data_IF_523652269783
#
_entry.id   IF_523652269783
#
_cell.length_a   1.000
_cell.length_b   1.000
_cell.length_c   1.000
_cell.angle_alpha   90.00
_cell.angle_beta   90.00
_cell.angle_gamma   90.00
#
_symmetry.space_group_name_H-M   'P 1'
#
loop_
_entity.id
_entity.type
_entity.pdbx_description
1 polymer ?
#
# COMPACT_ATOMS: atom_id res chain seq x y z
N UNK A 1 -6.24 -9.93 23.56
CA UNK A 1 -6.62 -9.76 21.93
C UNK A 1 -7.99 -9.47 21.30
N UNK A 2 -8.50 -8.48 21.39
CA UNK A 2 -9.86 -8.08 21.16
C UNK A 2 -10.16 -8.28 19.76
N UNK A 3 -10.46 -9.50 19.04
CA UNK A 3 -11.88 -9.15 17.67
C UNK A 3 -11.92 -7.64 17.42
N UNK A 4 -11.27 -7.09 16.37
CA UNK A 4 -12.26 -6.88 15.17
C UNK A 4 -12.77 -5.61 14.83
N UNK A 5 -12.02 -4.74 15.34
CA UNK A 5 -11.42 -3.34 14.27
C UNK A 5 -10.83 -3.16 13.25
N UNK A 6 -10.61 -3.56 12.22
CA UNK A 6 -10.04 -3.40 10.72
C UNK A 6 -9.69 -2.13 10.98
N UNK A 7 -7.84 -2.31 10.96
CA UNK A 7 -7.32 -1.02 11.46
C UNK A 7 -7.28 -0.16 10.17
N UNK A 8 -7.46 0.94 10.45
CA UNK A 8 -8.04 1.73 9.59
C UNK A 8 -7.60 2.39 8.10
N UNK A 9 -5.92 2.32 8.04
CA UNK A 9 -5.50 2.20 6.89
C UNK A 9 -5.64 1.53 6.47
N UNK A 10 -5.58 0.11 6.62
CA UNK A 10 -6.27 -1.38 5.91
C UNK A 10 -7.49 -0.95 5.08
N UNK A 11 -8.25 -0.30 6.34
CA UNK A 11 -9.60 -0.44 5.64
C UNK A 11 -9.51 0.86 4.37
N UNK A 12 -8.95 1.73 4.34
CA UNK A 12 -8.27 2.68 3.96
C UNK A 12 -7.70 2.09 2.40
N UNK A 13 -6.94 1.63 2.32
CA UNK A 13 -5.98 0.95 1.23
C UNK A 13 -6.65 -0.15 0.22
N UNK A 14 -7.57 -0.80 0.96
CA UNK A 14 -8.49 -1.77 0.29
C UNK A 14 -9.47 -0.66 -0.62
N UNK A 15 -10.00 0.04 0.01
CA UNK A 15 -11.42 0.99 -0.92
C UNK A 15 -10.42 1.39 -1.89
N UNK A 16 -9.31 1.43 -2.20
CA UNK A 16 -8.29 2.03 -3.68
C UNK A 16 -8.13 0.72 -4.59
N UNK A 17 -8.50 -0.53 -3.93
CA UNK A 17 -8.05 -1.42 -4.76
C UNK A 17 -6.55 -1.70 -4.94
N UNK A 18 -5.43 -0.80 -4.12
CA UNK A 18 -3.97 -1.35 -4.51
C UNK A 18 -3.79 -1.97 -3.22
N UNK A 19 -4.13 -2.31 -2.39
CA UNK A 19 -3.85 -3.31 -0.87
C UNK A 19 -2.38 -4.39 -2.03
N UNK A 20 -2.18 -5.14 -2.53
CA UNK A 20 -1.19 -5.48 -3.03
C UNK A 20 -0.15 -4.85 -3.47
N UNK A 21 -0.02 -3.66 -4.09
CA UNK A 21 1.29 -2.47 -4.37
C UNK A 21 1.04 -2.18 -3.30
N UNK A 22 0.94 -1.80 -2.25
CA UNK A 22 0.94 -1.03 -0.76
C UNK A 22 1.55 -2.33 0.26
N UNK A 23 1.18 -3.47 0.44
CA UNK A 23 1.96 -5.05 0.81
C UNK A 23 3.35 -4.91 0.18
N UNK A 24 3.54 -5.09 -0.90
CA UNK A 24 4.91 -4.98 -1.29
C UNK A 24 5.60 -4.28 -1.12
N UNK A 25 4.99 -2.80 -1.26
CA UNK A 25 5.76 -1.57 -0.96
C UNK A 25 6.40 -1.66 0.69
N UNK A 26 5.39 -2.11 1.43
CA UNK A 26 5.79 -2.10 2.92
C UNK A 26 6.80 -3.48 3.15
N UNK A 27 6.46 -4.24 2.52
CA UNK A 27 7.32 -5.73 2.82
C UNK A 27 9.19 -4.97 2.43
N UNK A 28 8.77 -4.34 1.36
CA UNK A 28 10.70 -3.93 0.82
C UNK A 28 11.07 -3.24 1.82
N UNK A 29 10.19 -1.97 2.57
CA UNK A 29 10.73 -1.10 3.61
C UNK A 29 11.12 -2.01 4.91
N UNK A 30 10.01 -3.31 5.01
CA UNK A 30 10.26 -4.08 5.91
C UNK A 30 11.75 -4.99 6.26
N UNK A 31 12.09 -5.25 5.32
CA UNK A 31 13.69 -5.80 4.60
C UNK A 31 15.01 -4.78 4.78
N UNK A 32 14.78 -3.58 3.92
CA UNK A 32 15.39 -3.16 3.64
C UNK A 32 15.65 -1.62 5.02
N UNK A 33 14.66 -0.98 5.38
CA UNK A 33 14.71 0.14 6.30
C UNK A 33 14.95 0.86 5.66
N UNK A 34 14.95 1.05 3.91
CA UNK A 34 15.52 2.38 3.60
C UNK A 34 14.01 2.68 2.06
N UNK A 35 13.29 3.20 2.77
CA UNK A 35 12.18 3.71 1.59
C UNK A 35 13.20 3.72 -0.10
N UNK A 36 14.38 4.64 0.12
CA UNK A 36 14.80 4.88 -1.10
C UNK A 36 15.90 3.59 -1.98
N UNK A 37 15.81 2.47 -1.41
CA UNK A 37 15.81 1.32 -2.26
C UNK A 37 14.55 0.94 -2.75
N UNK A 38 13.07 1.23 -2.30
CA UNK A 38 12.63 0.74 -2.48
C UNK A 38 11.54 1.28 -3.78
N UNK A 39 12.31 2.26 -4.44
CA UNK A 39 11.80 3.03 -5.83
C UNK A 39 11.11 2.51 -6.56
N UNK A 40 11.08 0.94 -6.97
CA UNK A 40 10.24 -0.22 -8.06
C UNK A 40 8.54 -0.28 -7.24
N UNK A 41 8.53 -0.63 -6.01
CA UNK A 41 7.62 -0.38 -5.15
C UNK A 41 6.59 0.78 -5.24
N UNK A 42 7.38 1.70 -4.74
CA UNK A 42 6.99 2.97 -4.27
C UNK A 42 6.44 3.28 -6.06
N UNK A 43 6.80 3.17 -6.93
CA UNK A 43 6.49 3.97 -8.34
C UNK A 43 4.97 3.26 -8.93
N UNK A 44 4.87 1.74 -8.31
CA UNK A 44 4.09 0.77 -8.54
C UNK A 44 2.56 1.01 -7.77
N UNK A 45 2.66 1.14 -6.65
CA UNK A 45 1.74 1.53 -5.65
C UNK A 45 1.35 2.86 -6.15
N UNK A 46 2.25 4.06 -6.42
CA UNK A 46 1.63 5.61 -6.64
C UNK A 46 0.49 5.47 -8.65
N UNK A 47 1.27 4.65 -9.23
CA UNK A 47 0.43 4.27 -10.56
C UNK A 47 -0.68 3.63 -10.34
N UNK A 48 -1.23 2.85 -9.25
CA UNK A 48 -2.13 1.99 -9.12
C UNK A 48 -2.68 2.97 -8.19
N UNK A 49 -2.44 4.11 -7.38
CA UNK A 49 -3.19 4.75 -6.16
C UNK A 49 -3.44 5.88 -7.22
N UNK A 50 -3.10 6.53 -8.13
CA UNK A 50 -3.42 7.74 -9.25
C UNK A 50 -4.58 6.77 -10.27
N UNK A 51 -4.68 5.76 -10.29
CA UNK A 51 -5.84 5.08 -11.29
C UNK A 51 -6.80 5.16 -10.11
N UNK A 52 -7.10 4.51 -8.91
CA UNK A 52 -7.95 4.20 -8.20
C UNK A 52 -8.88 5.32 -8.40
N UNK A 53 -8.51 6.74 -8.59
CA UNK A 53 -9.66 7.93 -8.68
C UNK A 53 -9.70 8.57 -9.85
N UNK A 54 -9.04 7.80 -10.81
CA UNK A 54 -9.32 8.31 -12.47
C UNK A 54 -10.57 7.27 -13.01
N UNK A 55 -11.32 6.45 -12.56
CA UNK A 55 -12.44 5.79 -12.45
C UNK A 55 -13.65 6.35 -11.43
N UNK A 56 -13.19 7.32 -10.74
CA UNK A 56 -14.31 7.99 -10.33
C UNK A 56 -14.80 9.83 -11.07
#
# INVERSE_FOLDING_TARGET
>A
MTEEEEDPYNARIEKTGCFEENEKLLICFYDTKDWRKCAKEMQAFRECFKASFSYL
#
